data_IF_080894894556
#
_entry.id   IF_080894894556
#
_cell.length_a   1.000
_cell.length_b   1.000
_cell.length_c   1.000
_cell.angle_alpha   90.00
_cell.angle_beta   90.00
_cell.angle_gamma   90.00
#
_symmetry.space_group_name_H-M   'P 1'
#
loop_
_entity.id
_entity.type
_entity.pdbx_description
1 polymer ?
#
# COMPACT_ATOMS: atom_id res chain seq x y z
N UNK A 1 11.16 -11.71 -13.42
CA UNK A 1 11.31 -11.08 -11.97
C UNK A 1 11.22 -9.81 -12.36
N UNK A 2 10.90 -8.12 -11.99
CA UNK A 2 10.51 -7.51 -11.75
C UNK A 2 11.87 -6.50 -11.56
N UNK A 3 12.70 -5.94 -11.84
CA UNK A 3 13.97 -5.09 -11.60
C UNK A 3 13.40 -4.45 -9.94
N UNK A 4 13.78 -4.29 -9.06
CA UNK A 4 13.61 -3.18 -7.71
C UNK A 4 13.65 -1.87 -8.04
N UNK A 5 12.74 -1.23 -7.93
CA UNK A 5 13.32 0.41 -8.10
C UNK A 5 13.16 0.92 -6.53
N UNK A 6 13.55 1.67 -6.48
CA UNK A 6 12.97 3.10 -5.14
C UNK A 6 11.33 3.63 -5.37
N UNK A 7 10.91 3.26 -4.64
CA UNK A 7 9.41 3.70 -4.46
C UNK A 7 9.36 5.48 -3.97
N UNK A 8 8.48 6.28 -4.56
CA UNK A 8 8.72 7.46 -4.57
C UNK A 8 7.17 8.07 -3.48
N UNK A 9 7.02 8.91 -3.18
CA UNK A 9 5.79 9.36 -2.47
C UNK A 9 4.58 9.52 -3.30
N UNK A 10 4.31 9.99 -4.30
CA UNK A 10 3.93 9.87 -5.94
C UNK A 10 3.12 8.63 -6.05
N UNK A 11 4.58 7.65 -6.26
CA UNK A 11 3.81 6.22 -6.36
C UNK A 11 2.87 5.31 -5.31
N UNK A 12 3.50 6.39 -4.02
CA UNK A 12 2.64 5.72 -2.93
C UNK A 12 1.34 6.03 -2.71
N UNK A 13 1.06 7.33 -3.13
CA UNK A 13 -0.12 8.23 -3.66
C UNK A 13 -1.15 7.60 -4.69
N UNK A 14 -0.66 7.15 -5.84
CA UNK A 14 -1.21 6.20 -6.66
C UNK A 14 -1.49 4.74 -6.40
N UNK A 15 -0.54 4.21 -5.27
CA UNK A 15 -0.56 2.92 -5.03
C UNK A 15 -2.22 3.31 -4.27
N UNK A 16 -2.34 3.98 -3.41
CA UNK A 16 -3.48 4.62 -2.10
C UNK A 16 -4.66 4.44 -3.18
N UNK A 17 -4.59 5.31 -4.19
CA UNK A 17 -5.47 5.28 -4.96
C UNK A 17 -5.96 3.92 -5.71
N UNK A 18 -5.14 3.28 -5.89
CA UNK A 18 -5.42 1.90 -6.90
C UNK A 18 -6.25 1.28 -5.90
N UNK A 19 -6.27 1.25 -4.43
CA UNK A 19 -6.78 0.70 -3.32
C UNK A 19 -8.18 1.11 -3.24
N UNK A 20 -8.34 2.67 -2.83
CA UNK A 20 -9.60 3.16 -2.79
C UNK A 20 -10.52 2.81 -4.07
N UNK A 21 -10.04 2.92 -5.83
CA UNK A 21 -10.88 2.65 -6.89
C UNK A 21 -11.24 1.25 -6.69
N UNK A 22 -10.41 0.04 -6.09
CA UNK A 22 -11.10 -1.34 -6.01
C UNK A 22 -11.76 -1.52 -5.03
N UNK A 23 -12.38 -0.59 -3.95
CA UNK A 23 -12.99 -0.66 -3.23
C UNK A 23 -14.56 -0.35 -3.64
N UNK A 24 -14.43 0.51 -4.50
CA UNK A 24 -15.75 1.13 -4.91
C UNK A 24 -15.98 0.60 -5.98
N UNK A 25 -15.21 -0.08 -7.21
CA UNK A 25 -15.47 -1.03 -8.17
C UNK A 25 -14.86 -2.29 -8.30
N UNK A 26 -15.84 -3.42 -7.55
CA UNK A 26 -15.13 -5.09 -7.82
C UNK A 26 -15.12 -5.39 -9.14
N UNK A 27 -13.91 -6.53 -9.57
CA UNK A 27 -13.61 -7.23 -10.42
C UNK A 27 -13.90 -8.40 -9.97
N UNK A 28 -13.62 -9.81 -10.70
CA UNK A 28 -13.70 -11.11 -10.04
C UNK A 28 -12.12 -11.57 -9.96
N UNK A 29 -11.31 -10.87 -10.83
CA UNK A 29 -9.83 -10.55 -10.82
C UNK A 29 -8.69 -9.59 -10.43
N UNK A 30 -7.85 -9.57 -10.28
CA UNK A 30 -6.85 -8.35 -10.19
C UNK A 30 -6.33 -7.93 -11.55
N UNK A 31 -6.13 -8.78 -12.04
CA UNK A 31 -5.84 -8.86 -13.67
C UNK A 31 -6.86 -8.14 -14.88
N UNK A 32 -8.29 -8.09 -14.52
CA UNK A 32 -9.08 -6.91 -14.91
C UNK A 32 -9.16 -5.96 -14.87
N UNK A 33 -8.25 -5.31 -13.80
CA UNK A 33 -8.69 -3.76 -13.65
C UNK A 33 -7.24 -3.11 -14.12
N UNK A 34 -6.42 -4.05 -14.86
CA UNK A 34 -5.29 -4.21 -16.12
C UNK A 34 -5.92 -4.57 -17.25
N UNK A 35 -6.94 -4.69 -17.59
CA UNK A 35 -7.19 -5.28 -19.10
C UNK A 35 -7.36 -4.39 -19.97
N UNK A 36 -6.93 -4.18 -21.25
CA UNK A 36 -7.20 -3.75 -22.68
C UNK A 36 -8.56 -3.39 -22.81
N UNK A 37 -9.60 -2.84 -22.21
CA UNK A 37 -10.87 -2.56 -22.42
C UNK A 37 -10.96 -1.25 -23.27
N UNK A 38 -12.24 -0.76 -23.61
CA UNK A 38 -12.21 0.55 -24.23
C UNK A 38 -13.23 1.49 -22.83
N UNK A 39 -13.64 1.00 -21.85
CA UNK A 39 -13.91 1.59 -20.75
C UNK A 39 -12.73 2.77 -20.05
N UNK A 40 -13.46 4.24 -20.65
CA UNK A 40 -12.33 5.59 -20.17
C UNK A 40 -12.03 5.20 -19.01
N UNK A 41 -12.65 4.78 -17.48
CA UNK A 41 -12.36 4.42 -16.41
C UNK A 41 -10.72 3.80 -16.30
N UNK A 42 -10.92 2.44 -17.21
CA UNK A 42 -9.85 1.11 -16.79
C UNK A 42 -8.88 2.16 -17.66
N UNK A 43 -8.37 3.05 -18.91
CA UNK A 43 -7.45 3.39 -19.25
C UNK A 43 -6.98 4.71 -18.62
N UNK A 44 -7.83 5.32 -17.50
CA UNK A 44 -7.37 6.12 -16.76
C UNK A 44 -6.35 5.25 -15.30
N UNK A 45 -6.60 4.31 -15.35
CA UNK A 45 -6.06 3.07 -14.60
C UNK A 45 -4.83 2.64 -14.75
N UNK A 46 -4.95 2.11 -15.45
CA UNK A 46 -3.65 1.73 -16.51
C UNK A 46 -2.37 3.12 -16.46
N UNK A 47 -2.73 4.05 -16.47
CA UNK A 47 -1.57 5.50 -16.88
C UNK A 47 -1.92 5.69 -15.39
N UNK A 48 -2.35 5.33 -14.28
CA UNK A 48 -1.88 5.99 -12.61
C UNK A 48 -0.48 4.91 -12.43
N UNK A 49 -0.53 3.80 -12.31
CA UNK A 49 0.15 2.35 -12.46
C UNK A 49 0.51 1.36 -13.18
N UNK A 50 1.26 0.46 -13.69
CA UNK A 50 1.38 -0.12 -14.44
C UNK A 50 1.21 -1.55 -13.77
N UNK A 51 0.67 -2.80 -13.99
CA UNK A 51 -0.05 -3.90 -13.49
C UNK A 51 1.40 -4.28 -12.64
N UNK A 52 2.83 -4.82 -13.48
CA UNK A 52 4.36 -5.02 -12.79
C UNK A 52 4.35 -4.33 -11.43
N UNK A 53 4.10 -2.99 -11.85
CA UNK A 53 4.79 -2.00 -10.72
C UNK A 53 3.57 -2.16 -9.44
N UNK A 54 2.52 -2.07 -9.57
CA UNK A 54 1.33 -2.51 -8.71
C UNK A 54 1.82 -3.68 -7.52
N UNK A 55 2.01 -4.96 -8.57
CA UNK A 55 2.49 -6.51 -7.63
C UNK A 55 4.02 -5.98 -6.91
N UNK A 56 4.86 -5.35 -7.42
CA UNK A 56 5.76 -5.09 -6.93
C UNK A 56 6.11 -4.31 -5.58
N UNK A 57 5.42 -3.10 -5.67
CA UNK A 57 4.76 -2.54 -4.03
C UNK A 57 4.25 -3.32 -3.42
N UNK A 58 2.95 -4.01 -3.85
CA UNK A 58 2.41 -4.53 -2.86
C UNK A 58 2.93 -5.91 -2.42
N UNK A 59 4.15 -6.35 -2.86
CA UNK A 59 4.63 -6.99 -1.75
C UNK A 59 5.69 -7.13 -1.29
N UNK A 60 6.35 -5.23 -1.57
CA UNK A 60 7.51 -4.69 -0.84
C UNK A 60 7.00 -3.84 0.26
N UNK A 61 5.68 -3.23 0.51
CA UNK A 61 5.24 -2.70 1.43
C UNK A 61 5.04 -3.25 2.56
N UNK A 62 5.98 -1.98 3.36
CA UNK A 62 6.01 -2.75 4.92
C UNK A 62 6.48 -1.27 5.63
N UNK A 63 5.82 -1.34 6.87
CA UNK A 63 5.51 -0.31 7.68
C UNK A 63 6.90 -0.32 9.00
N UNK A 64 7.47 -1.27 9.03
CA UNK A 64 8.72 -1.25 10.18
C UNK A 64 9.68 -1.14 9.34
N UNK A 65 10.49 -0.48 10.27
CA UNK A 65 11.75 -0.39 10.33
C UNK A 65 12.88 -1.73 10.86
N UNK A 66 13.60 -2.34 9.92
CA UNK A 66 14.17 -3.53 10.04
C UNK A 66 15.34 -3.09 10.76
N UNK A 67 16.15 -2.11 10.74
CA UNK A 67 17.16 -2.17 11.59
C UNK A 67 16.75 -2.06 13.15
N UNK A 68 15.47 -1.84 13.26
CA UNK A 68 15.02 -1.82 14.54
C UNK A 68 13.97 -2.81 15.23
N UNK A 69 14.40 -3.86 14.38
CA UNK A 69 13.92 -5.11 14.52
C UNK A 69 14.70 -6.21 15.66
N UNK A 70 14.14 -6.49 16.78
CA UNK A 70 15.05 -7.30 17.60
C UNK A 70 15.40 -8.76 16.50
N UNK A 71 16.87 -9.07 16.74
CA UNK A 71 17.90 -10.32 15.97
C UNK A 71 16.95 -11.18 16.19
N UNK A 72 17.16 -12.34 14.80
CA UNK A 72 16.20 -13.60 14.48
C UNK A 72 16.05 -14.96 15.29
N UNK A 73 17.29 -14.51 16.60
CA UNK A 73 17.29 -16.07 17.30
C UNK A 73 16.58 -15.57 18.76
N UNK A 74 15.24 -15.16 18.71
CA UNK A 74 14.53 -15.47 19.80
C UNK A 74 13.72 -15.41 18.60
N UNK A 75 12.56 -17.12 18.87
CA UNK A 75 11.45 -17.78 18.32
C UNK A 75 10.50 -16.97 18.64
N UNK A 76 10.39 -15.34 18.71
CA UNK A 76 8.86 -15.01 18.72
C UNK A 76 8.82 -14.39 17.12
N UNK A 77 7.73 -15.16 17.15
CA UNK A 77 6.77 -14.58 15.72
C UNK A 77 6.75 -12.76 16.23
N UNK A 78 7.25 -11.94 15.37
CA UNK A 78 6.75 -10.63 15.88
C UNK A 78 5.08 -10.71 15.68
N UNK A 79 4.05 -10.47 16.31
CA UNK A 79 2.77 -10.08 16.55
C UNK A 79 2.60 -9.24 15.53
N UNK A 80 1.57 -9.25 14.64
CA UNK A 80 1.39 -9.17 13.40
C UNK A 80 0.92 -7.52 13.66
N UNK A 81 0.63 -6.89 15.04
CA UNK A 81 -0.21 -5.98 15.57
C UNK A 81 1.66 -5.17 15.57
N UNK A 82 2.91 -5.34 16.26
CA UNK A 82 3.84 -5.05 16.24
C UNK A 82 4.50 -4.01 15.07
N UNK A 83 4.36 -4.87 13.81
CA UNK A 83 4.90 -4.36 12.71
C UNK A 83 4.17 -3.32 12.06
N UNK A 84 2.79 -3.12 12.42
CA UNK A 84 2.01 -2.14 12.16
C UNK A 84 2.11 -1.09 12.86
N UNK A 85 2.51 -0.86 14.24
CA UNK A 85 2.27 0.06 14.89
C UNK A 85 2.65 1.17 14.08
N UNK A 86 3.17 1.70 13.70
CA UNK A 86 3.74 3.21 13.22
C UNK A 86 2.41 3.51 12.91
N UNK A 87 1.34 2.92 11.60
CA UNK A 87 0.40 3.03 10.85
C UNK A 87 -0.52 3.04 11.77
N UNK A 88 -0.87 2.27 12.92
CA UNK A 88 -2.29 2.31 13.93
C UNK A 88 -2.04 3.34 14.85
N UNK A 89 -0.79 3.99 15.08
CA UNK A 89 -0.48 5.31 16.07
C UNK A 89 -0.95 6.74 15.53
N UNK A 90 -1.43 6.22 14.47
CA UNK A 90 -2.37 7.53 14.05
C UNK A 90 -3.59 8.01 15.02
N UNK A 91 -4.20 7.24 16.12
CA UNK A 91 -4.58 7.69 17.07
C UNK A 91 -4.22 9.00 18.19
N UNK A 92 -2.70 8.78 17.93
CA UNK A 92 -2.23 10.03 18.33
C UNK A 92 -2.73 11.33 17.87
N UNK A 93 -3.06 11.60 17.15
CA UNK A 93 -3.25 12.56 15.99
C UNK A 93 -4.98 13.21 16.29
N UNK A 94 -5.49 12.44 17.01
CA UNK A 94 -6.91 12.73 17.83
C UNK A 94 -6.79 13.84 18.67
N UNK A 95 -5.84 13.74 19.89
CA UNK A 95 -5.62 14.74 20.37
C UNK A 95 -5.50 16.67 19.97
N UNK A 96 -5.30 16.45 18.59
CA UNK A 96 -4.85 17.53 18.08
C UNK A 96 -6.00 18.13 17.47
N UNK A 97 -6.89 17.51 17.09
CA UNK A 97 -8.33 17.84 16.36
C UNK A 97 -9.09 18.57 17.59
N UNK A 98 -9.61 17.90 18.27
CA UNK A 98 -10.17 18.58 19.64
C UNK A 98 -9.68 19.21 20.46
N UNK A 99 -8.48 19.98 20.54
CA UNK A 99 -7.87 21.04 21.24
C UNK A 99 -8.01 22.52 20.72
N UNK A 100 -8.91 22.38 19.23
CA UNK A 100 -9.34 23.61 18.79
C UNK A 100 -11.10 24.32 18.69
N UNK A 101 -11.81 23.84 20.01
CA UNK A 101 -12.57 23.93 19.89
C UNK A 101 -13.06 24.76 21.38
#
# INVERSE_FOLDING_TARGET
MYKWKDTTVDELYRLFAVFIYMGICQFNTLEEYWRKGTDVELVYFRNLMSYDRYILLTKCLHFSDNDKQPLPNAKSKQPLAASNQPVTDCKQLLPIIERKV
#
